data_IF_167541301686
#
_entry.id   IF_167541301686
#
_cell.length_a   1.000
_cell.length_b   1.000
_cell.length_c   1.000
_cell.angle_alpha   90.00
_cell.angle_beta   90.00
_cell.angle_gamma   90.00
#
_symmetry.space_group_name_H-M   'P 1'
#
loop_
_entity.id
_entity.type
_entity.pdbx_description
1 polymer ?
#
# COMPACT_ATOMS: atom_id res chain seq x y z
N UNK A 1 -18.18 11.07 15.15
CA UNK A 1 -17.24 11.98 14.30
C UNK A 1 -17.71 12.50 12.94
N UNK A 2 -17.26 13.57 12.75
CA UNK A 2 -18.41 13.91 11.67
C UNK A 2 -17.50 14.00 10.59
N UNK A 3 -17.96 13.64 9.39
CA UNK A 3 -16.93 13.30 8.17
C UNK A 3 -16.44 14.44 7.37
N UNK A 4 -15.04 14.82 7.66
CA UNK A 4 -13.82 15.94 7.17
C UNK A 4 -14.16 15.92 5.34
N UNK A 5 -15.02 16.76 4.66
CA UNK A 5 -14.64 16.96 3.69
C UNK A 5 -13.50 16.90 2.89
N UNK A 6 -12.61 17.93 3.52
CA UNK A 6 -11.02 18.22 2.66
C UNK A 6 -10.35 16.62 2.33
N UNK A 7 -10.26 16.11 3.71
CA UNK A 7 -9.95 14.69 3.88
C UNK A 7 -10.17 13.53 3.07
N UNK A 8 -11.62 13.76 2.51
CA UNK A 8 -12.16 13.18 1.51
C UNK A 8 -11.54 13.24 0.23
N UNK A 9 -11.89 14.39 -0.24
CA UNK A 9 -11.60 15.51 -1.34
C UNK A 9 -9.76 14.91 -1.77
N UNK A 10 -8.68 14.94 -0.45
CA UNK A 10 -7.62 14.30 -0.69
C UNK A 10 -7.02 13.08 -1.24
N UNK A 11 -8.21 12.23 -0.56
CA UNK A 11 -8.26 10.78 -0.68
C UNK A 11 -8.46 11.04 -2.12
N UNK A 12 -9.30 11.86 -2.89
CA UNK A 12 -9.57 11.11 -4.18
C UNK A 12 -8.87 11.71 -5.18
N UNK A 13 -8.22 12.74 -4.96
CA UNK A 13 -6.95 13.44 -5.55
C UNK A 13 -5.60 12.70 -5.59
N UNK A 14 -5.67 11.83 -4.40
CA UNK A 14 -4.66 10.43 -4.20
C UNK A 14 -4.51 9.48 -5.30
N UNK A 15 -6.13 9.01 -5.37
CA UNK A 15 -6.47 8.11 -5.56
C UNK A 15 -6.38 8.16 -7.57
N UNK A 16 -6.74 9.25 -8.09
CA UNK A 16 -7.09 10.00 -9.27
C UNK A 16 -5.11 9.80 -9.99
N UNK A 17 -4.24 9.91 -8.76
CA UNK A 17 -2.41 10.37 -9.22
C UNK A 17 -2.50 8.96 -9.05
N UNK A 18 -2.76 7.85 -8.32
CA UNK A 18 -2.63 6.75 -8.57
C UNK A 18 -3.00 6.03 -10.35
N UNK A 19 -4.42 6.03 -10.70
CA UNK A 19 -4.63 5.61 -11.80
C UNK A 19 -4.10 6.48 -12.61
N UNK A 20 -3.40 7.82 -12.67
CA UNK A 20 -2.94 8.26 -13.81
C UNK A 20 -1.70 7.77 -14.10
N UNK A 21 -0.99 7.59 -12.87
CA UNK A 21 0.58 7.24 -12.84
C UNK A 21 0.68 5.93 -13.35
N UNK A 22 -0.27 5.14 -13.22
CA UNK A 22 -0.24 3.86 -13.76
C UNK A 22 -1.22 3.83 -15.72
N UNK A 23 -1.80 4.73 -15.21
CA UNK A 23 -2.00 5.10 -16.97
C UNK A 23 -0.91 5.43 -17.56
N UNK A 24 -0.07 6.10 -17.08
CA UNK A 24 1.29 6.83 -18.04
C UNK A 24 2.26 5.76 -18.06
N UNK A 25 2.64 5.02 -17.05
CA UNK A 25 3.31 3.52 -16.99
C UNK A 25 2.91 2.61 -17.98
N UNK A 26 1.71 2.35 -18.35
CA UNK A 26 1.50 1.35 -19.12
C UNK A 26 1.00 1.81 -20.49
N UNK A 27 1.18 2.91 -20.89
CA UNK A 27 0.77 3.50 -22.43
C UNK A 27 2.41 4.04 -23.02
N UNK A 28 2.89 4.65 -21.73
CA UNK A 28 4.64 4.34 -22.78
C UNK A 28 5.28 3.07 -22.38
N UNK A 29 5.90 2.96 -23.66
CA UNK A 29 7.05 1.85 -23.88
C UNK A 29 7.92 1.64 -23.24
N UNK A 30 8.53 0.30 -22.38
CA UNK A 30 9.41 -0.16 -22.23
C UNK A 30 9.41 0.94 -20.67
N UNK A 31 10.53 1.83 -20.45
CA UNK A 31 11.35 2.70 -19.31
C UNK A 31 10.78 3.78 -20.11
N UNK A 32 10.58 4.20 -20.76
CA UNK A 32 10.73 6.08 -21.04
C UNK A 32 9.50 6.53 -20.36
N UNK A 33 8.28 5.79 -19.77
CA UNK A 33 7.85 6.84 -18.83
C UNK A 33 8.66 7.29 -17.30
N UNK A 34 9.79 6.46 -17.62
CA UNK A 34 10.52 7.62 -15.87
C UNK A 34 11.34 8.46 -16.82
N UNK A 35 11.13 8.74 -18.43
CA UNK A 35 11.52 10.34 -18.85
C UNK A 35 10.32 11.29 -18.35
N UNK A 36 9.27 10.67 -18.24
CA UNK A 36 7.86 11.67 -17.97
C UNK A 36 7.97 12.71 -16.80
N UNK A 37 8.00 13.48 -16.80
CA UNK A 37 8.33 14.74 -15.99
C UNK A 37 6.80 14.65 -14.96
N UNK A 38 5.86 14.29 -15.69
CA UNK A 38 4.21 14.06 -14.95
C UNK A 38 4.45 12.77 -14.08
N UNK A 39 4.85 11.84 -14.68
CA UNK A 39 5.30 10.59 -13.60
C UNK A 39 6.01 10.34 -12.45
N UNK A 40 7.04 10.99 -12.60
CA UNK A 40 8.37 11.67 -11.44
C UNK A 40 7.35 12.50 -10.14
N UNK A 41 6.82 13.82 -11.24
CA UNK A 41 5.99 14.51 -9.97
C UNK A 41 4.95 14.05 -9.02
N UNK A 42 4.38 12.61 -10.10
CA UNK A 42 2.98 12.01 -9.28
C UNK A 42 3.86 11.25 -8.36
N UNK A 43 4.45 10.42 -8.80
CA UNK A 43 5.49 9.45 -7.90
C UNK A 43 6.29 10.18 -6.66
N UNK A 44 6.35 11.21 -6.83
CA UNK A 44 7.24 12.12 -5.52
C UNK A 44 6.54 11.79 -4.40
N UNK A 45 4.45 12.48 -4.63
CA UNK A 45 3.96 12.77 -3.48
C UNK A 45 2.89 11.93 -3.09
N UNK A 46 2.09 10.62 -4.15
CA UNK A 46 1.08 10.29 -3.93
C UNK A 46 0.86 9.40 -3.07
N UNK A 47 2.11 8.57 -3.30
CA UNK A 47 2.38 7.64 -2.13
C UNK A 47 2.75 7.80 -0.33
N UNK A 48 3.87 9.17 -0.48
CA UNK A 48 3.69 9.52 0.69
C UNK A 48 2.27 10.03 1.58
N UNK A 49 1.88 10.99 0.65
CA UNK A 49 -0.08 11.54 1.00
C UNK A 49 -0.99 9.59 1.10
N UNK A 50 -1.11 8.92 0.33
CA UNK A 50 -1.72 7.88 1.45
C UNK A 50 -1.11 7.54 2.34
N UNK A 51 0.19 7.47 2.64
CA UNK A 51 0.55 6.60 4.34
C UNK A 51 0.13 8.01 5.59
N UNK A 52 0.40 8.92 4.99
CA UNK A 52 -0.56 10.32 5.70
C UNK A 52 -1.85 10.32 6.10
N UNK A 53 -2.47 10.03 4.91
CA UNK A 53 -3.86 10.11 5.10
C UNK A 53 -4.75 8.45 6.11
N UNK A 54 -4.31 7.77 5.69
CA UNK A 54 -3.87 6.37 6.41
C UNK A 54 -3.84 6.27 7.41
N UNK A 55 -2.32 7.10 8.14
CA UNK A 55 -2.17 7.55 9.56
C UNK A 55 -2.98 8.37 10.56
N UNK A 56 -3.72 9.03 9.75
CA UNK A 56 -4.18 10.63 10.05
C UNK A 56 -5.08 10.46 11.28
N UNK A 57 -6.11 9.56 11.31
CA UNK A 57 -6.92 9.32 12.72
C UNK A 57 -5.75 7.87 13.53
N UNK A 58 -5.30 7.95 13.59
CA UNK A 58 -4.56 6.42 14.21
C UNK A 58 -4.57 7.16 15.85
N UNK A 59 -4.46 8.11 16.31
CA UNK A 59 -4.97 8.16 17.50
C UNK A 59 -5.37 7.64 18.64
N UNK A 60 -6.95 7.34 17.45
CA UNK A 60 -7.94 6.56 18.19
C UNK A 60 -8.05 5.05 18.15
N UNK A 61 -7.18 4.45 17.04
CA UNK A 61 -6.35 3.23 17.14
C UNK A 61 -5.53 3.07 18.23
N UNK A 62 -5.51 3.59 19.19
CA UNK A 62 -4.20 3.57 20.49
C UNK A 62 -4.75 2.96 21.80
N UNK A 63 -6.45 3.57 21.57
CA UNK A 63 -7.24 3.36 22.50
C UNK A 63 -7.75 2.21 22.78
N UNK A 64 -7.79 0.97 21.35
CA UNK A 64 -8.19 -0.36 21.28
C UNK A 64 -7.48 -1.20 21.86
N UNK A 65 -7.91 -2.39 22.11
CA UNK A 65 -7.09 -3.70 22.95
C UNK A 65 -6.24 -3.88 21.36
N UNK A 66 -5.00 -4.43 21.95
CA UNK A 66 -3.91 -5.61 20.81
C UNK A 66 -4.47 -6.14 19.88
N UNK A 67 -5.73 -7.17 20.11
CA UNK A 67 -6.63 -7.98 19.86
C UNK A 67 -7.19 -7.34 18.82
N UNK A 68 -8.22 -5.99 19.14
CA UNK A 68 -9.16 -5.46 18.34
C UNK A 68 -8.85 -4.93 17.34
N UNK A 69 -7.62 -4.52 17.69
CA UNK A 69 -6.86 -3.29 16.65
C UNK A 69 -5.87 -4.26 15.89
N UNK A 70 -5.36 -5.68 15.75
CA UNK A 70 -5.19 -6.50 15.00
C UNK A 70 -5.99 -6.78 14.22
N UNK A 71 -7.12 -6.90 14.40
CA UNK A 71 -8.26 -7.56 14.14
C UNK A 71 -9.10 -6.84 13.18
N UNK A 72 -9.34 -5.44 13.58
CA UNK A 72 -9.49 -4.35 12.35
C UNK A 72 -8.86 -4.23 11.26
N UNK A 73 -7.66 -4.23 11.73
CA UNK A 73 -6.54 -3.82 10.82
C UNK A 73 -6.47 -4.92 9.70
N UNK A 74 -6.68 -6.38 10.29
CA UNK A 74 -6.13 -7.18 8.99
C UNK A 74 -7.59 -6.90 8.75
N UNK A 75 -8.76 -6.92 8.68
CA UNK A 75 -10.29 -6.62 7.91
C UNK A 75 -10.14 -5.21 6.78
N UNK A 76 -9.07 -4.42 7.02
CA UNK A 76 -9.12 -3.25 6.69
C UNK A 76 -8.47 -3.41 5.72
N UNK A 77 -7.37 -4.24 5.69
CA UNK A 77 -5.97 -4.04 4.72
C UNK A 77 -5.86 -5.17 4.11
N UNK A 78 -5.67 -6.87 4.88
CA UNK A 78 -5.62 -7.72 4.35
C UNK A 78 -6.75 -8.64 3.82
N UNK A 79 -7.74 -8.55 4.27
CA UNK A 79 -9.43 -9.10 3.65
C UNK A 79 -9.39 -8.39 2.18
N UNK A 80 -9.60 -7.00 1.94
CA UNK A 80 -9.41 -6.36 0.45
C UNK A 80 -8.11 -7.23 -0.26
N UNK A 81 -7.30 -7.05 0.28
CA UNK A 81 -6.11 -7.82 -0.71
C UNK A 81 -5.99 -8.89 -1.12
N UNK A 82 -6.16 -9.82 -0.07
CA UNK A 82 -6.40 -11.08 -0.37
C UNK A 82 -7.59 -11.56 -1.31
N UNK A 83 -9.07 -10.54 -1.37
CA UNK A 83 -10.06 -11.10 -1.98
C UNK A 83 -9.58 -10.39 -3.39
N UNK A 84 -8.91 -9.60 -3.80
CA UNK A 84 -8.39 -8.68 -5.20
C UNK A 84 -7.21 -9.97 -5.67
N UNK A 85 -6.77 -10.79 -4.62
CA UNK A 85 -5.99 -11.66 -5.40
C UNK A 85 -6.41 -12.67 -5.58
N UNK A 86 -7.22 -13.47 -4.68
CA UNK A 86 -8.20 -14.80 -4.88
C UNK A 86 -8.87 -14.22 -6.31
N UNK A 87 -9.61 -13.22 -6.74
CA UNK A 87 -10.29 -12.67 -7.70
C UNK A 87 -9.40 -12.98 -9.42
N UNK A 88 -8.43 -12.07 -8.98
CA UNK A 88 -7.21 -12.35 -9.94
C UNK A 88 -7.15 -13.11 -10.40
N UNK A 89 -6.33 -14.34 -9.52
CA UNK A 89 -6.17 -15.45 -9.90
C UNK A 89 -6.80 -16.84 -10.42
N UNK A 90 -7.92 -16.13 -10.07
CA UNK A 90 -9.59 -17.02 -10.56
C UNK A 90 -9.32 -16.90 -12.12
N UNK A 91 -9.55 -15.50 -12.08
CA UNK A 91 -9.65 -14.77 -13.41
C UNK A 91 -8.47 -15.13 -14.59
N UNK A 92 -7.45 -14.92 -13.85
CA UNK A 92 -6.10 -15.29 -14.84
C UNK A 92 -6.17 -16.79 -15.11
N UNK A 93 -6.22 -17.43 -14.07
CA UNK A 93 -5.62 -18.87 -13.98
C UNK A 93 -7.03 -19.42 -15.04
N UNK A 94 -8.03 -19.31 -14.16
CA UNK A 94 -9.05 -19.76 -15.23
C UNK A 94 -9.86 -19.19 -16.47
N UNK A 95 -9.41 -18.05 -17.07
CA UNK A 95 -10.09 -17.28 -18.21
C UNK A 95 -8.95 -17.30 -19.39
N UNK A 96 -8.34 -16.38 -18.43
CA UNK A 96 -6.87 -15.95 -19.87
C UNK A 96 -6.07 -16.31 -19.74
N UNK A 97 -5.48 -17.45 -18.90
CA UNK A 97 -4.25 -18.60 -19.36
C UNK A 97 -4.96 -19.06 -20.39
N UNK A 98 -6.12 -19.68 -19.95
CA UNK A 98 -6.51 -20.68 -21.38
C UNK A 98 -6.54 -20.30 -22.51
N UNK A 99 -7.22 -18.69 -22.47
CA UNK A 99 -7.35 -18.60 -23.61
C UNK A 99 -6.73 -17.70 -24.44
N UNK A 100 -5.46 -17.77 -23.65
CA UNK A 100 -4.49 -17.30 -24.61
C UNK A 100 -3.07 -17.61 -24.72
N UNK A 101 -3.13 -19.13 -24.46
CA UNK A 101 -2.34 -20.26 -24.25
C UNK A 101 -1.12 -19.83 -23.55
N UNK A 102 -1.42 -19.36 -22.67
CA UNK A 102 0.03 -18.62 -21.33
C UNK A 102 -0.26 -19.67 -20.13
N UNK A 103 1.26 -19.83 -19.65
CA UNK A 103 1.32 -20.45 -18.84
C UNK A 103 0.56 -20.41 -17.30
N UNK A 104 0.12 -21.28 -16.38
CA UNK A 104 -0.62 -20.39 -15.34
C UNK A 104 0.22 -20.11 -14.30
N UNK A 105 -0.25 -18.64 -13.57
CA UNK A 105 0.39 -18.55 -12.31
C UNK A 105 0.60 -18.86 -11.28
N UNK A 106 1.80 -19.97 -10.45
CA UNK A 106 1.50 -20.43 -9.16
C UNK A 106 0.77 -19.50 -8.10
N UNK A 107 0.13 -19.99 -7.42
CA UNK A 107 -0.47 -19.29 -6.20
C UNK A 107 0.06 -18.54 -5.16
N UNK A 108 1.04 -18.77 -4.38
CA UNK A 108 2.23 -18.51 -3.97
C UNK A 108 2.59 -17.41 -4.03
N UNK A 109 3.06 -17.46 -5.57
CA UNK A 109 3.81 -15.95 -5.85
C UNK A 109 2.61 -14.93 -6.23
N UNK A 110 2.05 -15.38 -6.80
CA UNK A 110 0.26 -14.39 -7.23
C UNK A 110 0.46 -13.56 -5.91
N UNK A 111 0.14 -14.08 -4.78
CA UNK A 111 -0.25 -13.47 -3.40
C UNK A 111 1.01 -12.72 -2.31
N UNK A 112 2.24 -13.46 -2.46
CA UNK A 112 3.68 -13.12 -2.44
C UNK A 112 4.41 -12.06 -3.01
N UNK A 113 3.63 -11.93 -4.07
CA UNK A 113 4.27 -11.00 -5.21
C UNK A 113 4.49 -9.30 -5.12
N UNK A 114 4.33 -8.90 -5.71
CA UNK A 114 4.67 -7.61 -5.59
C UNK A 114 3.56 -6.39 -5.55
N UNK A 115 2.57 -6.89 -6.41
CA UNK A 115 1.23 -6.25 -6.23
C UNK A 115 0.36 -5.65 -5.03
N UNK A 116 -0.27 -4.89 -4.85
CA UNK A 116 -0.98 -4.75 -3.28
C UNK A 116 0.00 -4.38 -2.55
N UNK A 117 1.30 -4.40 -2.87
CA UNK A 117 2.47 -4.08 -1.82
C UNK A 117 2.20 -2.89 -0.81
N UNK A 118 1.32 -1.66 -1.06
CA UNK A 118 1.08 -0.26 -0.36
C UNK A 118 0.44 -1.55 0.98
N UNK A 119 -0.87 -2.19 0.68
CA UNK A 119 -1.75 -2.86 1.68
C UNK A 119 -0.90 -3.41 2.83
N UNK A 120 -0.19 -4.52 2.46
CA UNK A 120 0.95 -5.00 3.08
C UNK A 120 1.88 -4.33 4.28
N UNK A 121 2.15 -3.64 3.33
CA UNK A 121 3.52 -2.46 3.80
C UNK A 121 2.40 -1.68 4.70
N UNK A 122 1.16 -0.86 4.57
CA UNK A 122 0.73 -0.07 6.06
C UNK A 122 0.50 -0.50 6.98
N UNK A 123 -0.39 -1.99 6.47
CA UNK A 123 -0.70 -3.03 7.69
C UNK A 123 0.52 -3.74 8.94
N UNK A 124 1.55 -3.81 7.70
CA UNK A 124 2.84 -4.07 8.46
C UNK A 124 3.26 -2.86 9.51
N UNK A 125 3.15 -1.67 8.89
CA UNK A 125 3.88 -0.42 9.60
C UNK A 125 2.67 0.22 10.54
N UNK A 126 1.25 -0.66 10.57
CA UNK A 126 0.40 0.02 11.50
C UNK A 126 0.46 -0.65 12.21
N UNK A 127 1.29 -1.85 12.53
CA UNK A 127 1.13 -2.81 14.00
C UNK A 127 2.57 -2.51 14.30
N UNK A 128 3.88 -2.07 13.43
CA UNK A 128 5.06 -1.52 14.21
C UNK A 128 4.31 -0.29 14.92
N UNK A 129 3.71 0.76 14.71
CA UNK A 129 3.31 2.17 15.03
C UNK A 129 2.52 2.15 16.45
N UNK A 130 1.78 0.86 16.11
CA UNK A 130 0.99 0.26 17.29
C UNK A 130 1.69 0.00 18.47
N UNK A 131 2.87 -0.85 18.50
CA UNK A 131 3.76 -1.62 19.22
C UNK A 131 4.64 -0.36 19.82
N UNK A 132 5.39 0.16 18.82
CA UNK A 132 6.30 1.21 19.65
C UNK A 132 5.77 2.45 19.98
N UNK A 133 4.44 3.08 19.69
CA UNK A 133 3.32 4.01 20.40
C UNK A 133 2.79 3.19 22.02
N UNK A 134 2.72 2.26 21.89
CA UNK A 134 2.37 1.55 23.75
C UNK A 134 3.96 1.21 24.07
N UNK A 135 4.73 0.85 23.75
CA UNK A 135 6.33 0.72 24.39
C UNK A 135 7.06 1.90 24.67
N UNK A 136 6.73 2.94 23.40
CA UNK A 136 7.92 4.05 24.27
C UNK A 136 6.84 5.31 24.36
N UNK A 137 7.16 5.96 25.67
CA UNK A 137 6.62 7.26 26.10
C UNK A 137 6.95 8.48 25.26
N UNK A 138 7.86 8.77 24.36
CA UNK A 138 8.48 9.94 24.05
C UNK A 138 7.85 9.55 22.38
N UNK A 139 7.34 10.41 21.91
CA UNK A 139 6.90 10.45 20.17
C UNK A 139 7.85 10.53 19.44
N UNK A 140 9.02 11.52 19.39
CA UNK A 140 10.09 11.74 18.84
C UNK A 140 10.74 10.38 18.46
N UNK A 141 10.78 9.39 19.57
CA UNK A 141 11.69 7.99 19.46
C UNK A 141 11.05 7.21 18.56
N UNK A 142 9.49 7.58 18.65
CA UNK A 142 8.67 6.80 17.13
C UNK A 142 8.94 7.32 16.35
N UNK A 143 8.65 8.49 16.03
CA UNK A 143 9.45 8.88 14.69
C UNK A 143 10.26 8.91 14.18
N UNK A 144 11.79 8.64 14.70
CA UNK A 144 12.74 8.81 14.59
C UNK A 144 12.91 7.00 13.79
N UNK A 145 12.27 6.29 14.87
CA UNK A 145 12.06 4.83 14.46
C UNK A 145 11.19 4.65 13.33
N UNK A 146 10.44 5.12 12.35
CA UNK A 146 9.63 5.03 11.87
C UNK A 146 10.41 5.52 11.05
N UNK A 147 10.82 6.66 10.49
CA UNK A 147 12.47 7.05 9.72
C UNK A 147 13.61 6.03 9.40
N UNK A 148 13.87 5.64 10.10
CA UNK A 148 14.91 4.64 10.42
C UNK A 148 14.23 3.15 9.36
N UNK A 149 13.15 2.64 9.40
CA UNK A 149 11.82 1.43 9.16
C UNK A 149 11.73 2.08 7.59
N UNK A 150 11.63 3.35 7.56
CA UNK A 150 11.30 3.87 5.93
C UNK A 150 12.37 3.65 5.05
N UNK A 151 13.75 3.91 5.57
CA UNK A 151 14.77 4.37 5.30
C UNK A 151 15.44 2.75 4.89
N UNK A 152 15.45 1.84 5.95
CA UNK A 152 16.03 -0.09 5.56
C UNK A 152 14.92 -0.57 4.37
N UNK A 153 13.08 -0.34 5.02
CA UNK A 153 12.43 -0.79 3.85
C UNK A 153 12.68 -0.27 2.58
N UNK A 154 13.18 0.58 2.22
CA UNK A 154 13.75 1.41 0.53
C UNK A 154 15.01 0.51 0.63
N UNK A 155 15.42 -0.41 0.98
CA UNK A 155 16.64 -0.97 0.56
C UNK A 155 17.03 -2.68 0.82
N UNK A 156 16.08 -3.16 1.57
CA UNK A 156 16.15 -4.33 2.12
C UNK A 156 14.99 -5.64 2.15
N UNK A 157 13.07 -5.42 2.34
CA UNK A 157 12.32 -6.04 2.37
C UNK A 157 11.27 -6.11 1.47
N UNK A 158 11.12 -4.75 1.29
CA UNK A 158 9.73 -4.46 0.52
C UNK A 158 10.80 -3.37 -0.54
N UNK A 159 11.20 -4.35 -1.70
CA UNK A 159 11.77 -3.61 -2.84
C UNK A 159 9.93 -3.59 -3.50
N UNK A 160 10.05 -2.05 -3.47
CA UNK A 160 8.53 -1.44 -4.52
C UNK A 160 8.85 -0.89 -5.90
N UNK A 161 9.75 -1.87 -6.72
CA UNK A 161 9.71 -1.04 -7.86
C UNK A 161 9.43 -2.74 -8.26
N UNK A 162 8.51 -2.88 -9.17
CA UNK A 162 8.42 -3.61 -10.47
C UNK A 162 9.66 -2.74 -10.99
N UNK A 163 10.07 -4.31 -12.01
CA UNK A 163 11.37 -3.95 -13.36
C UNK A 163 9.76 -3.85 -13.86
#
# INVERSE_FOLDING_TARGET
MARILYIDLLKAFAIFCVILGHTIAWTLAGDAYHESKLFIFIYSFHMPLFVTLSGWFFGKSLEQTPLHFLKTRSQQLLLPAFSFFSLFFIIYNGVLAPILGIEPAPYLQTILGGDMWFLKYLFVMSLICYTLKKGLRRDWLVLVAILILFSVTRTGIFRLLPY
#
